data_IF_289090070783
#
_entry.id   IF_289090070783
#
_cell.length_a   1.000
_cell.length_b   1.000
_cell.length_c   1.000
_cell.angle_alpha   90.00
_cell.angle_beta   90.00
_cell.angle_gamma   90.00
#
_symmetry.space_group_name_H-M   'P 1'
#
loop_
_entity.id
_entity.type
_entity.pdbx_description
1 polymer ?
#
# COMPACT_ATOMS: atom_id res chain seq x y z
N UNK A 1 12.16 -3.26 12.52
CA UNK A 1 11.21 -2.94 11.47
C UNK A 1 10.93 -1.28 11.67
N UNK A 2 12.06 -0.66 10.61
CA UNK A 2 11.47 0.93 10.94
C UNK A 2 10.07 1.16 11.29
N UNK A 3 9.52 2.35 11.31
CA UNK A 3 7.89 2.63 11.54
C UNK A 3 7.14 2.66 10.27
N UNK A 4 7.86 3.28 9.46
CA UNK A 4 7.52 3.66 7.65
C UNK A 4 7.36 2.25 6.90
N UNK A 5 7.99 1.22 7.28
CA UNK A 5 7.80 0.27 6.82
C UNK A 5 6.76 -0.67 7.31
N UNK A 6 6.39 -0.86 8.55
CA UNK A 6 5.27 -1.36 9.18
C UNK A 6 4.15 -0.71 8.72
N UNK A 7 4.29 0.58 8.53
CA UNK A 7 3.20 1.68 7.82
C UNK A 7 2.71 1.23 6.82
N UNK A 8 3.94 0.81 5.87
CA UNK A 8 3.61 0.24 4.29
C UNK A 8 2.97 -1.15 4.48
N UNK A 9 3.47 -1.82 5.38
CA UNK A 9 3.15 -2.92 5.63
C UNK A 9 1.94 -3.20 6.05
N UNK A 10 1.39 -2.32 6.93
CA UNK A 10 -0.17 -2.19 7.36
C UNK A 10 -1.34 -1.69 6.41
N UNK A 11 -0.83 -0.67 5.64
CA UNK A 11 -1.62 -0.10 4.54
C UNK A 11 -1.88 -1.31 3.02
N UNK A 12 -0.82 -2.05 2.45
CA UNK A 12 -0.73 -3.22 1.70
C UNK A 12 -1.77 -4.38 2.46
N UNK A 13 -1.66 -4.75 3.59
CA UNK A 13 -2.64 -5.93 4.19
C UNK A 13 -3.88 -5.31 4.35
N UNK A 14 -4.11 -4.26 4.72
CA UNK A 14 -5.23 -3.62 4.54
C UNK A 14 -6.22 -3.75 3.46
N UNK A 15 -5.30 -2.95 2.67
CA UNK A 15 -5.95 -2.99 0.94
C UNK A 15 -6.06 -4.29 0.49
N UNK A 16 -5.36 -5.30 0.37
CA UNK A 16 -5.61 -6.57 0.36
C UNK A 16 -6.59 -7.17 1.18
N UNK A 17 -7.13 -7.51 2.47
CA UNK A 17 -8.15 -7.86 3.30
C UNK A 17 -9.22 -7.24 2.79
N UNK A 18 -9.61 -6.07 2.52
CA UNK A 18 -10.24 -5.27 2.07
C UNK A 18 -11.08 -5.77 0.30
N UNK A 19 -9.97 -6.03 -0.50
CA UNK A 19 -9.98 -5.64 -1.70
C UNK A 19 -10.17 -7.67 -2.06
N UNK A 20 -11.01 -8.15 -1.88
CA UNK A 20 -11.41 -9.37 -1.72
C UNK A 20 -10.75 -10.13 -3.25
N UNK A 21 -11.08 -9.60 -4.26
CA UNK A 21 -11.24 -10.08 -5.61
C UNK A 21 -9.98 -9.55 -6.37
N UNK A 22 -9.30 -8.60 -5.35
CA UNK A 22 -8.36 -7.81 -6.54
C UNK A 22 -9.15 -6.81 -6.79
N UNK A 23 -10.45 -6.41 -6.62
CA UNK A 23 -10.99 -5.33 -7.49
C UNK A 23 -10.92 -4.56 -6.55
N UNK A 24 -11.41 -3.08 -6.70
CA UNK A 24 -12.08 -1.64 -6.11
C UNK A 24 -12.95 -1.46 -4.97
N UNK A 25 -13.90 -2.72 -5.02
CA UNK A 25 -15.24 -3.22 -4.40
C UNK A 25 -14.63 -3.78 -2.96
N UNK A 26 -14.56 -2.85 -2.39
CA UNK A 26 -13.98 -2.51 -0.63
C UNK A 26 -14.23 -1.37 -0.30
N UNK A 27 -13.39 -0.75 1.00
CA UNK A 27 -13.10 0.01 1.02
C UNK A 27 -12.57 1.70 0.61
N UNK A 28 -12.84 1.26 -1.03
CA UNK A 28 -12.32 2.33 -1.64
C UNK A 28 -13.65 2.43 -3.05
N UNK A 29 -14.76 1.72 -2.78
CA UNK A 29 -15.90 2.04 -3.34
C UNK A 29 -15.62 2.27 -4.90
N UNK A 30 -15.08 0.53 -5.74
CA UNK A 30 -15.19 0.50 -7.18
C UNK A 30 -13.99 1.87 -7.49
N UNK A 31 -13.41 2.64 -7.05
CA UNK A 31 -12.68 3.39 -7.35
C UNK A 31 -11.14 3.13 -8.01
N UNK A 32 -10.96 3.01 -9.15
CA UNK A 32 -9.21 2.53 -9.43
C UNK A 32 -8.07 3.69 -9.08
N UNK A 33 -8.88 4.85 -8.97
CA UNK A 33 -7.87 6.12 -8.38
C UNK A 33 -7.46 5.80 -6.97
N UNK A 34 -8.15 4.69 -6.27
CA UNK A 34 -7.80 4.99 -5.13
C UNK A 34 -6.73 3.78 -4.60
N UNK A 35 -7.17 2.64 -5.56
CA UNK A 35 -5.78 1.94 -5.75
C UNK A 35 -5.12 2.20 -5.77
N UNK A 36 -4.75 2.93 -6.93
CA UNK A 36 -3.52 3.61 -7.54
C UNK A 36 -2.67 4.50 -6.25
N UNK A 37 -3.15 5.16 -5.64
CA UNK A 37 -2.73 6.18 -4.56
C UNK A 37 -1.97 5.30 -3.13
N UNK A 38 -2.93 3.68 -3.12
CA UNK A 38 -2.50 2.96 -1.86
C UNK A 38 -0.89 2.95 -2.32
N UNK A 39 -0.60 1.99 -3.70
CA UNK A 39 0.14 1.71 -4.47
C UNK A 39 1.34 2.89 -4.10
N UNK A 40 1.12 3.69 -4.97
CA UNK A 40 2.00 5.08 -4.88
C UNK A 40 2.51 5.27 -3.36
N UNK A 41 1.43 5.59 -2.43
CA UNK A 41 2.01 5.57 -1.05
C UNK A 41 2.89 4.43 -0.35
N UNK A 42 2.28 3.02 -0.96
CA UNK A 42 3.23 2.49 -0.13
C UNK A 42 4.72 2.17 -0.78
N UNK A 43 4.71 2.09 -2.07
CA UNK A 43 6.04 2.56 -2.40
C UNK A 43 6.84 3.62 -1.95
N UNK A 44 6.22 4.76 -1.80
CA UNK A 44 7.05 5.81 -1.11
C UNK A 44 7.70 5.60 0.14
N UNK A 45 6.69 4.87 1.26
CA UNK A 45 7.20 4.70 2.41
C UNK A 45 8.44 3.34 2.57
N UNK A 46 8.00 2.76 1.25
CA UNK A 46 9.48 1.41 1.60
C UNK A 46 10.55 2.06 0.86
N UNK A 47 10.73 3.10 0.21
CA UNK A 47 11.66 3.58 -0.39
C UNK A 47 12.57 4.28 0.64
N UNK A 48 11.82 5.23 1.79
CA UNK A 48 12.56 5.73 2.83
C UNK A 48 13.61 5.05 3.41
N UNK A 49 13.20 3.95 3.97
CA UNK A 49 13.89 3.07 4.72
C UNK A 49 14.97 1.77 3.59
N UNK A 50 15.02 2.07 2.65
CA UNK A 50 15.67 1.60 1.45
C UNK A 50 17.06 1.38 1.34
N UNK A 51 18.25 0.88 2.07
CA UNK A 51 19.19 0.79 2.02
C UNK A 51 19.83 0.88 0.27
N UNK A 52 19.83 2.08 -0.51
CA UNK A 52 20.43 1.71 -1.76
C UNK A 52 22.03 1.38 -2.05
N UNK A 53 22.18 0.42 -2.28
CA UNK A 53 23.60 0.05 -3.02
C UNK A 53 23.93 0.11 -4.25
N UNK A 54 25.12 0.87 -4.21
CA UNK A 54 25.49 1.48 -6.07
C UNK A 54 26.39 0.68 -6.54
#
# INVERSE_FOLDING_TARGET
>A
MPPTTEQAVIMLSSHFYESRDGSTGGFFADNVGASQQVWNTVNLLLRLDREWKV
#
